data_IF_071214756605
#
_entry.id   IF_071214756605
#
_cell.length_a   1.000
_cell.length_b   1.000
_cell.length_c   1.000
_cell.angle_alpha   90.00
_cell.angle_beta   90.00
_cell.angle_gamma   90.00
#
_symmetry.space_group_name_H-M   'P 1'
#
loop_
_entity.id
_entity.type
_entity.pdbx_description
1 polymer ?
#
# COMPACT_ATOMS: atom_id res chain seq x y z
N UNK A 1 -27.28 9.02 11.12
CA UNK A 1 -26.30 8.06 10.07
C UNK A 1 -25.45 7.63 10.93
N UNK A 2 -25.11 6.77 10.78
CA UNK A 2 -23.43 6.23 11.10
C UNK A 2 -22.11 6.89 10.57
N UNK A 3 -21.82 7.80 11.02
CA UNK A 3 -20.74 8.78 10.49
C UNK A 3 -19.44 7.62 10.01
N UNK A 4 -18.91 6.62 10.73
CA UNK A 4 -17.86 6.33 10.21
C UNK A 4 -18.15 5.38 8.57
N UNK A 5 -19.77 4.63 8.56
CA UNK A 5 -20.20 3.99 7.66
C UNK A 5 -19.99 5.65 6.46
N UNK A 6 -20.35 7.06 6.70
CA UNK A 6 -20.35 7.85 5.74
C UNK A 6 -19.13 7.85 5.40
N UNK A 7 -18.06 8.01 5.86
CA UNK A 7 -16.69 8.41 6.16
C UNK A 7 -15.56 7.43 5.00
N UNK A 8 -15.99 6.06 5.22
CA UNK A 8 -15.45 4.80 4.76
C UNK A 8 -16.54 5.24 3.40
N UNK A 9 -17.70 5.34 3.27
CA UNK A 9 -18.48 5.66 1.84
C UNK A 9 -17.72 6.89 1.01
N UNK A 10 -17.61 7.73 2.12
CA UNK A 10 -16.93 9.15 1.38
C UNK A 10 -15.49 8.58 0.70
N UNK A 11 -14.79 8.31 0.95
CA UNK A 11 -13.20 7.62 0.31
C UNK A 11 -13.62 6.58 -0.59
N UNK A 12 -14.53 5.70 -0.08
CA UNK A 12 -14.58 4.78 -1.39
C UNK A 12 -15.22 5.50 -2.57
N UNK A 13 -16.23 6.40 -2.55
CA UNK A 13 -16.69 6.52 -3.64
C UNK A 13 -15.83 7.43 -4.76
N UNK A 14 -15.05 8.19 -3.47
CA UNK A 14 -14.21 9.25 -4.22
C UNK A 14 -13.05 8.42 -5.04
N UNK A 15 -12.68 7.69 -4.55
CA UNK A 15 -11.89 6.38 -5.51
C UNK A 15 -12.48 6.00 -6.34
N UNK A 16 -13.46 5.29 -6.35
CA UNK A 16 -14.01 4.46 -7.34
C UNK A 16 -14.51 5.66 -8.80
N UNK A 17 -15.08 6.95 -8.45
CA UNK A 17 -15.71 7.46 -9.30
C UNK A 17 -14.36 8.06 -10.11
N UNK A 18 -13.50 8.74 -9.36
CA UNK A 18 -11.89 9.29 -10.28
C UNK A 18 -11.30 8.01 -10.87
N UNK A 19 -11.07 7.01 -10.31
CA UNK A 19 -10.41 5.49 -11.18
C UNK A 19 -11.18 5.36 -12.24
N UNK A 20 -12.91 4.90 -12.44
CA UNK A 20 -13.35 4.97 -13.64
C UNK A 20 -13.38 5.98 -14.38
N UNK A 21 -13.36 6.94 -14.02
CA UNK A 21 -13.28 8.44 -14.57
C UNK A 21 -12.00 8.24 -15.68
N UNK A 22 -11.21 8.52 -14.54
CA UNK A 22 -10.09 8.33 -15.32
C UNK A 22 -9.32 7.05 -16.57
N UNK A 23 -9.93 6.23 -15.99
CA UNK A 23 -10.26 4.47 -17.28
C UNK A 23 -11.02 4.78 -18.42
N UNK A 24 -12.06 5.70 -18.39
CA UNK A 24 -12.65 5.70 -19.30
C UNK A 24 -12.40 6.37 -20.29
N UNK A 25 -11.73 7.99 -19.57
CA UNK A 25 -10.81 9.06 -20.34
C UNK A 25 -9.80 8.21 -21.56
N UNK A 26 -10.07 8.39 -22.85
CA UNK A 26 -9.16 7.60 -23.93
C UNK A 26 -7.35 8.88 -24.13
N UNK A 27 -7.74 9.49 -23.61
CA UNK A 27 -6.43 10.61 -24.00
C UNK A 27 -5.69 9.96 -23.17
N UNK A 28 -4.22 10.33 -23.72
CA UNK A 28 -2.83 10.70 -22.91
C UNK A 28 -2.69 11.83 -22.37
N UNK A 29 -3.29 11.58 -21.07
CA UNK A 29 -2.92 12.05 -19.98
C UNK A 29 -2.27 11.56 -18.75
N UNK A 30 -1.76 12.39 -17.67
CA UNK A 30 -1.24 11.73 -16.62
C UNK A 30 -2.50 11.15 -15.96
N UNK A 31 -2.32 9.82 -15.16
CA UNK A 31 -3.50 8.90 -14.89
C UNK A 31 -3.47 8.62 -13.29
N UNK A 32 -2.71 9.50 -12.63
CA UNK A 32 -2.70 9.49 -11.53
C UNK A 32 -2.22 8.72 -10.19
N UNK A 33 -1.36 7.87 -10.48
CA UNK A 33 -1.43 6.52 -10.08
C UNK A 33 -0.61 6.81 -8.63
N UNK A 34 0.48 7.66 -8.55
CA UNK A 34 0.74 7.97 -6.80
C UNK A 34 -0.58 8.37 -6.37
N UNK A 35 -1.06 9.32 -6.38
CA UNK A 35 -2.61 9.59 -5.52
C UNK A 35 -3.77 8.31 -5.60
N UNK A 36 -3.58 7.46 -6.08
CA UNK A 36 -3.78 6.43 -6.01
C UNK A 36 -3.74 5.31 -4.94
N UNK A 37 -2.44 5.66 -5.26
CA UNK A 37 -1.68 4.72 -4.19
C UNK A 37 -1.75 5.53 -2.60
N UNK A 38 -1.61 6.74 -2.64
CA UNK A 38 -1.58 7.48 -1.30
C UNK A 38 -3.34 7.13 -1.09
N UNK A 39 -4.00 7.47 -2.19
CA UNK A 39 -5.33 7.45 -1.57
C UNK A 39 -5.58 5.83 -0.72
N UNK A 40 -5.36 4.89 -1.33
CA UNK A 40 -5.58 3.25 -0.58
C UNK A 40 -5.25 3.22 0.73
N UNK A 41 -3.77 4.15 0.88
CA UNK A 41 -3.30 4.07 2.12
C UNK A 41 -4.20 5.00 2.76
N UNK A 42 -4.54 5.59 2.69
CA UNK A 42 -5.55 6.75 3.64
C UNK A 42 -6.60 5.69 4.18
N UNK A 43 -7.54 4.68 3.33
CA UNK A 43 -8.36 4.18 3.24
C UNK A 43 -8.02 3.14 4.37
N UNK A 44 -7.06 2.46 4.11
CA UNK A 44 -6.11 1.50 5.32
C UNK A 44 -6.14 2.09 6.25
N UNK A 45 -5.76 3.24 6.55
CA UNK A 45 -5.12 4.16 7.64
C UNK A 45 -6.87 4.00 8.50
N UNK A 46 -7.48 4.61 8.01
CA UNK A 46 -9.16 5.47 8.41
C UNK A 46 -9.60 3.49 8.92
N UNK A 47 -9.08 2.80 8.16
CA UNK A 47 -10.42 1.18 8.57
C UNK A 47 -9.60 0.68 9.58
N UNK A 48 -8.57 0.94 10.05
CA UNK A 48 -7.67 0.56 10.68
C UNK A 48 -7.69 1.17 12.14
N UNK A 49 -7.71 2.75 11.97
CA UNK A 49 -8.10 2.90 13.15
C UNK A 49 -9.15 2.47 14.06
N UNK A 50 -10.24 2.06 12.84
CA UNK A 50 -11.84 1.79 13.55
C UNK A 50 -11.61 0.67 13.89
N UNK A 51 -10.86 -0.25 13.18
CA UNK A 51 -10.56 -1.43 13.47
C UNK A 51 -10.04 -2.10 15.50
N UNK A 52 -8.58 -1.10 15.44
CA UNK A 52 -8.06 -0.88 16.60
C UNK A 52 -9.21 -0.63 17.86
N UNK A 53 -10.22 0.46 17.31
CA UNK A 53 -10.59 1.02 18.58
C UNK A 53 -12.22 -0.18 18.62
N UNK A 54 -12.61 -1.32 17.67
CA UNK A 54 -13.05 -2.51 18.32
C UNK A 54 -12.76 -3.89 18.44
N UNK A 55 -11.22 -3.50 18.33
CA UNK A 55 -10.91 -4.61 18.68
C UNK A 55 -10.79 -5.81 17.36
N UNK A 56 -10.85 -5.46 16.33
CA UNK A 56 -11.05 -5.99 14.79
C UNK A 56 -9.73 -6.20 14.23
N UNK A 57 -8.99 -5.75 14.38
CA UNK A 57 -7.61 -5.58 13.35
C UNK A 57 -7.12 -6.60 13.18
N UNK A 58 -7.08 -7.79 13.78
CA UNK A 58 -6.87 -9.39 13.59
C UNK A 58 -7.42 -9.96 12.85
N UNK A 59 -9.07 -10.28 13.05
CA UNK A 59 -10.19 -9.94 11.71
C UNK A 59 -9.77 -9.24 10.64
N UNK A 60 -9.81 -8.33 10.54
CA UNK A 60 -9.23 -7.54 9.17
C UNK A 60 -8.13 -8.05 8.51
N UNK A 61 -7.13 -8.49 9.37
CA UNK A 61 -5.64 -9.31 8.78
C UNK A 61 -5.90 -10.36 8.09
N UNK A 62 -6.93 -11.45 8.62
CA UNK A 62 -7.44 -12.79 7.95
C UNK A 62 -8.16 -12.64 6.77
N UNK A 63 -9.10 -11.34 6.63
CA UNK A 63 -10.24 -11.12 5.31
C UNK A 63 -8.91 -10.21 4.83
N UNK A 64 -7.90 -9.07 4.37
CA UNK A 64 -7.38 -9.01 3.58
C UNK A 64 -6.51 -10.33 2.88
N UNK A 65 -5.86 -9.89 1.63
CA UNK A 65 -5.09 -10.64 0.71
C UNK A 65 -3.90 -11.26 1.65
N UNK A 66 -3.64 -12.49 1.57
CA UNK A 66 -2.64 -12.86 1.98
C UNK A 66 -1.08 -12.38 2.10
N UNK A 67 -1.06 -12.24 0.47
CA UNK A 67 0.26 -11.93 -0.04
C UNK A 67 1.01 -10.54 0.50
N UNK A 68 -0.17 -9.37 1.53
CA UNK A 68 0.00 -8.21 2.47
C UNK A 68 0.41 -8.92 3.49
N UNK A 69 0.54 -9.88 3.56
CA UNK A 69 1.01 -10.64 5.39
C UNK A 69 2.55 -11.34 4.90
N UNK A 70 3.04 -10.93 3.92
CA UNK A 70 4.28 -11.76 3.31
C UNK A 70 5.32 -11.14 4.12
N UNK A 71 6.06 -11.86 5.05
CA UNK A 71 7.15 -11.33 5.93
C UNK A 71 8.42 -11.06 5.07
N UNK A 72 8.99 -9.48 5.44
CA UNK A 72 9.77 -8.82 4.87
C UNK A 72 10.83 -9.28 5.90
N UNK A 73 12.22 -8.87 5.62
CA UNK A 73 12.91 -8.72 6.70
C UNK A 73 13.20 -7.42 7.88
N UNK A 74 13.10 -7.60 9.23
CA UNK A 74 13.15 -6.39 9.89
C UNK A 74 14.13 -5.21 9.03
N UNK A 75 13.90 -4.46 8.31
CA UNK A 75 14.54 -3.22 7.92
C UNK A 75 14.22 -2.29 7.70
N UNK A 76 13.11 -1.72 8.62
CA UNK A 76 12.56 -0.38 7.88
C UNK A 76 12.82 -0.20 9.57
N UNK A 77 13.79 1.11 9.93
CA UNK A 77 13.73 1.69 11.23
C UNK A 77 12.59 1.51 11.88
N UNK A 78 12.45 1.63 12.96
CA UNK A 78 11.05 1.43 13.60
C UNK A 78 11.89 3.08 14.38
N UNK A 79 11.35 4.25 14.64
CA UNK A 79 12.26 4.82 15.62
C UNK A 79 11.38 4.51 16.64
N UNK A 80 11.70 4.19 17.71
CA UNK A 80 11.25 4.34 18.90
C UNK A 80 10.67 5.35 19.74
N UNK A 81 10.77 6.41 19.10
CA UNK A 81 9.95 7.86 19.55
C UNK A 81 8.52 7.64 18.69
N UNK A 82 8.31 7.36 17.82
CA UNK A 82 7.15 6.64 16.89
C UNK A 82 6.35 6.16 17.86
N UNK A 83 5.29 6.96 18.45
CA UNK A 83 4.33 6.14 18.96
C UNK A 83 2.75 5.97 17.84
N UNK A 84 2.89 5.07 17.02
CA UNK A 84 1.52 4.84 15.87
C UNK A 84 1.02 5.40 16.38
N UNK A 85 -0.42 6.36 16.38
CA UNK A 85 -1.31 6.44 17.00
C UNK A 85 -2.19 5.62 16.63
N UNK A 86 -1.77 4.68 15.98
CA UNK A 86 -3.04 3.30 15.32
C UNK A 86 -2.07 2.22 14.98
N UNK A 87 -2.57 1.28 14.86
CA UNK A 87 -2.30 -0.09 14.37
C UNK A 87 -2.55 -0.48 13.31
N UNK A 88 -1.71 -0.80 12.42
CA UNK A 88 -2.14 -1.51 11.01
C UNK A 88 -2.72 -2.83 11.34
N UNK A 89 -3.71 -3.18 10.52
CA UNK A 89 -3.38 -5.23 10.52
C UNK A 89 -2.32 -5.95 10.45
N UNK A 90 -2.62 -7.13 11.21
CA UNK A 90 -1.45 -8.06 11.43
C UNK A 90 -2.15 -9.56 12.06
N UNK A 91 -1.12 -10.19 11.34
CA UNK A 91 -1.22 -11.74 12.03
C UNK A 91 -0.66 -11.72 13.31
N UNK A 92 0.26 -11.22 13.21
CA UNK A 92 1.24 -11.58 14.65
C UNK A 92 2.21 -10.26 15.14
N UNK A 93 1.74 -9.79 16.66
CA UNK A 93 2.10 -8.44 16.90
C UNK A 93 3.55 -8.37 17.32
N UNK A 94 4.41 -9.36 17.19
CA UNK A 94 5.86 -9.59 17.64
C UNK A 94 6.38 -9.22 16.52
N UNK A 95 5.86 -9.76 14.83
CA UNK A 95 6.30 -9.51 13.37
C UNK A 95 5.63 -8.43 12.58
N UNK A 96 4.88 -7.44 13.60
CA UNK A 96 3.88 -6.44 12.54
C UNK A 96 4.20 -5.98 11.44
N UNK A 97 5.71 -5.48 12.04
CA UNK A 97 6.33 -4.21 11.13
C UNK A 97 7.15 -4.78 9.87
N UNK A 98 7.08 -6.48 9.86
CA UNK A 98 7.60 -7.40 8.35
C UNK A 98 6.64 -7.32 7.73
N UNK A 99 5.72 -6.82 8.39
CA UNK A 99 4.10 -7.27 7.23
C UNK A 99 4.63 -6.72 5.80
N UNK A 100 4.74 -6.79 4.42
CA UNK A 100 4.44 -6.34 3.25
C UNK A 100 3.68 -4.95 3.25
N UNK A 101 2.43 -5.17 4.17
CA UNK A 101 1.73 -3.85 4.23
C UNK A 101 1.81 -3.20 4.85
N UNK A 102 2.91 -3.43 6.11
CA UNK A 102 3.26 -2.02 6.63
C UNK A 102 4.24 -1.31 5.85
N UNK A 103 5.58 -2.22 5.02
CA UNK A 103 6.12 -1.81 4.18
C UNK A 103 5.86 -0.63 2.88
N UNK A 104 4.49 -1.36 2.59
CA UNK A 104 3.75 -0.43 1.42
C UNK A 104 3.26 0.72 2.21
N UNK A 105 2.36 0.80 3.40
CA UNK A 105 2.41 1.63 4.17
C UNK A 105 3.13 3.30 4.68
N UNK A 106 4.10 2.30 4.72
CA UNK A 106 5.51 3.80 5.27
C UNK A 106 6.24 3.94 4.07
N UNK A 107 5.92 3.73 2.85
CA UNK A 107 6.79 3.73 1.61
C UNK A 107 5.90 4.86 0.91
N UNK A 108 4.37 4.58 0.73
CA UNK A 108 3.57 5.17 0.12
C UNK A 108 3.18 6.18 1.34
N UNK A 109 2.83 6.13 1.89
CA UNK A 109 1.80 7.24 3.12
C UNK A 109 2.89 8.01 3.64
N UNK A 110 4.30 7.82 4.24
CA UNK A 110 5.08 8.46 4.63
C UNK A 110 6.03 8.79 3.88
N UNK A 111 6.32 8.70 2.03
CA UNK A 111 7.07 8.54 0.78
C UNK A 111 7.11 9.68 0.86
N UNK A 112 8.14 9.55 -0.44
CA UNK A 112 7.98 10.50 -1.45
C UNK A 112 6.98 10.65 -2.43
N UNK A 113 5.88 9.64 -2.40
CA UNK A 113 4.77 9.32 -2.94
C UNK A 113 3.68 11.08 -2.56
N UNK A 114 4.40 11.26 -1.87
CA UNK A 114 3.32 13.12 -1.25
C UNK A 114 4.31 14.04 -2.17
N UNK A 115 5.32 13.41 -2.74
CA UNK A 115 5.66 15.00 -3.63
C UNK A 115 5.79 13.94 -4.89
N UNK A 116 4.73 13.46 -5.22
CA UNK A 116 4.80 12.21 -6.86
C UNK A 116 6.19 11.56 -6.94
N UNK A 117 6.59 11.39 -6.59
CA UNK A 117 8.05 11.27 -6.97
C UNK A 117 8.11 9.68 -6.80
N UNK A 118 9.00 8.80 -7.44
CA UNK A 118 9.57 7.57 -7.03
C UNK A 118 9.85 7.02 -6.05
N UNK A 119 9.51 5.38 -5.36
CA UNK A 119 9.44 5.33 -4.03
C UNK A 119 10.13 4.08 -4.32
N UNK A 120 11.79 4.66 -3.77
CA UNK A 120 12.71 3.85 -3.77
C UNK A 120 13.47 3.64 -2.60
N UNK A 121 13.27 1.95 -2.37
CA UNK A 121 14.56 1.80 -1.05
C UNK A 121 15.56 1.21 -1.34
N UNK A 122 16.66 1.97 -0.47
CA UNK A 122 17.89 1.42 -0.86
C UNK A 122 17.98 0.23 0.44
N UNK A 123 18.45 -1.02 -0.30
CA UNK A 123 19.24 -2.13 0.67
C UNK A 123 20.65 -1.88 0.62
N UNK A 124 21.11 -2.80 1.15
CA UNK A 124 22.90 -2.83 1.31
C UNK A 124 23.25 -3.53 0.14
N UNK A 125 22.51 -4.42 -0.73
CA UNK A 125 23.55 -4.42 -2.18
C UNK A 125 22.56 -4.68 -2.76
N UNK A 126 21.04 -4.06 -2.91
CA UNK A 126 20.35 -3.93 -3.91
C UNK A 126 19.39 -2.83 -3.37
N UNK A 127 18.45 -2.15 -4.81
CA UNK A 127 17.37 -1.12 -4.77
C UNK A 127 15.86 -2.22 -4.55
N UNK A 128 15.31 -1.26 -4.23
CA UNK A 128 13.78 -1.61 -4.34
C UNK A 128 12.32 -0.90 -4.74
N UNK A 129 12.29 -0.61 -5.93
CA UNK A 129 11.56 0.41 -6.58
C UNK A 129 9.91 -0.19 -6.46
N UNK A 130 9.28 0.96 -5.89
CA UNK A 130 7.88 0.18 -6.06
C UNK A 130 6.97 1.04 -7.09
N UNK A 131 6.63 -0.09 -8.15
CA UNK A 131 6.62 0.23 -9.21
C UNK A 131 4.76 0.29 -9.22
N UNK A 132 4.37 1.56 -9.21
CA UNK A 132 2.45 2.18 -8.74
C UNK A 132 1.89 2.06 -10.11
N UNK A 133 1.08 1.36 -10.03
CA UNK A 133 0.17 0.86 -11.55
C UNK A 133 -1.17 1.74 -11.31
N UNK A 134 -1.82 3.31 -11.77
CA UNK A 134 -2.76 3.14 -11.62
C UNK A 134 -4.09 3.10 -12.65
N UNK A 135 -4.82 3.53 -13.06
CA UNK A 135 -5.77 3.37 -14.06
C UNK A 135 -5.45 3.59 -15.21
N UNK A 136 -5.70 2.57 -16.12
CA UNK A 136 -5.36 2.38 -17.65
C UNK A 136 -6.37 2.79 -18.95
N UNK A 137 -6.15 2.71 -19.48
CA UNK A 137 -6.93 3.10 -20.67
C UNK A 137 -8.08 1.28 -20.88
N UNK A 138 -9.59 2.07 -20.29
CA UNK A 138 -10.68 0.83 -20.35
C UNK A 138 -10.30 -0.11 -18.99
N UNK A 139 -9.23 -0.01 -18.26
CA UNK A 139 -9.33 -0.73 -16.97
C UNK A 139 -9.50 -0.29 -15.74
N UNK A 140 -10.85 -0.31 -15.86
CA UNK A 140 -11.82 0.36 -14.81
C UNK A 140 -11.60 -0.50 -13.67
N UNK A 141 -12.37 -0.33 -12.43
CA UNK A 141 -12.15 -1.37 -11.10
C UNK A 141 -12.93 -2.95 -11.54
N UNK A 142 -13.86 -2.99 -12.40
CA UNK A 142 -14.50 -3.84 -12.30
C UNK A 142 -13.58 -5.15 -13.17
N UNK A 143 -12.92 -4.25 -14.37
CA UNK A 143 -12.07 -5.09 -15.00
C UNK A 143 -10.60 -5.69 -14.42
N UNK A 144 -9.96 -4.91 -13.69
CA UNK A 144 -8.79 -5.23 -12.85
C UNK A 144 -9.23 -6.14 -11.85
N UNK A 145 -10.67 -6.65 -11.05
CA UNK A 145 -11.12 -7.16 -10.38
C UNK A 145 -11.31 -8.82 -11.15
N UNK A 146 -12.06 -8.38 -12.60
CA UNK A 146 -12.35 -9.90 -13.00
C UNK A 146 -10.91 -10.06 -13.91
N UNK A 147 -9.98 -9.38 -13.85
CA UNK A 147 -8.70 -9.87 -14.34
C UNK A 147 -7.74 -9.89 -13.46
N UNK A 148 -7.58 -10.26 -11.89
CA UNK A 148 -6.60 -10.29 -11.37
C UNK A 148 -5.33 -10.60 -11.60
N UNK A 149 -5.41 -12.17 -11.82
CA UNK A 149 -4.20 -13.06 -12.35
C UNK A 149 -3.46 -12.46 -13.60
N UNK A 150 -3.82 -11.49 -14.22
CA UNK A 150 -3.28 -10.82 -15.48
C UNK A 150 -2.86 -9.54 -15.23
N UNK A 151 -3.14 -8.69 -13.70
CA UNK A 151 -2.79 -7.56 -13.21
C UNK A 151 -1.89 -7.85 -12.06
N UNK A 152 -0.54 -7.43 -12.88
CA UNK A 152 0.78 -7.30 -12.10
C UNK A 152 0.48 -6.37 -10.53
N UNK A 153 0.51 -7.33 -9.51
CA UNK A 153 -0.21 -7.02 -8.08
C UNK A 153 0.74 -7.72 -7.27
N UNK A 154 1.50 -7.59 -6.35
CA UNK A 154 2.19 -8.01 -5.17
C UNK A 154 3.65 -9.21 -5.76
N UNK A 155 3.97 -8.69 -6.75
CA UNK A 155 4.91 -9.33 -7.57
C UNK A 155 6.48 -8.64 -7.69
N UNK A 156 7.45 -9.38 -7.26
CA UNK A 156 8.27 -8.38 -7.05
C UNK A 156 9.40 -9.17 -8.47
N UNK A 157 9.88 -8.17 -9.18
CA UNK A 157 10.95 -8.88 -10.60
C UNK A 157 12.35 -8.39 -10.07
N UNK A 158 13.09 -8.99 -10.42
CA UNK A 158 14.36 -8.34 -10.98
C UNK A 158 14.56 -7.24 -11.85
N UNK A 159 14.58 -6.32 -12.70
CA UNK A 159 15.00 -5.42 -13.29
C UNK A 159 16.74 -4.98 -13.82
N UNK A 160 16.61 -5.60 -14.85
CA UNK A 160 18.22 -5.69 -15.49
C UNK A 160 18.32 -4.81 -16.35
N UNK A 161 17.29 -3.96 -16.89
CA UNK A 161 17.54 -2.77 -17.86
C UNK A 161 18.03 -1.86 -17.19
N UNK A 162 19.66 -1.65 -17.65
CA UNK A 162 20.17 -0.47 -17.68
C UNK A 162 19.42 0.99 -17.81
N UNK A 163 18.67 1.30 -18.64
CA UNK A 163 17.78 2.28 -18.43
C UNK A 163 16.58 2.89 -17.84
N UNK A 164 16.11 1.35 -16.88
CA UNK A 164 15.92 1.91 -15.19
C UNK A 164 16.86 2.41 -14.20
N UNK A 165 17.94 1.81 -14.29
CA UNK A 165 18.80 2.26 -13.61
C UNK A 165 19.03 4.02 -13.39
N UNK A 166 19.48 4.13 -15.05
CA UNK A 166 19.25 5.68 -15.57
C UNK A 166 17.70 6.54 -15.05
N UNK A 167 16.90 6.16 -15.44
CA UNK A 167 16.17 6.84 -15.14
C UNK A 167 15.72 6.82 -13.85
N UNK A 168 15.82 5.92 -13.02
CA UNK A 168 15.89 5.97 -11.95
C UNK A 168 16.88 6.81 -10.85
N UNK A 169 18.00 7.18 -11.56
CA UNK A 169 19.25 8.05 -10.81
C UNK A 169 19.81 7.09 -9.98
N UNK A 170 19.99 5.64 -10.46
CA UNK A 170 20.32 4.63 -9.51
C UNK A 170 22.03 4.10 -10.18
N UNK A 171 22.87 3.51 -9.17
CA UNK A 171 24.27 3.46 -9.64
C UNK A 171 23.51 1.86 -9.91
N UNK A 172 24.44 1.09 -11.20
CA UNK A 172 24.54 -0.19 -11.55
C UNK A 172 25.11 -1.40 -10.63
N UNK A 173 26.02 -0.88 -9.45
CA UNK A 173 26.25 -1.76 -8.65
C UNK A 173 25.88 -2.80 -8.01
N UNK A 174 24.74 -1.85 -7.85
CA UNK A 174 23.60 -2.70 -6.88
C UNK A 174 22.55 -3.47 -8.32
N UNK A 175 21.92 -4.49 -7.62
CA UNK A 175 20.50 -5.26 -8.21
C UNK A 175 19.30 -4.31 -7.92
N UNK A 176 18.74 -3.98 -8.97
CA UNK A 176 17.11 -3.46 -9.03
C UNK A 176 15.96 -4.40 -9.31
N UNK A 177 14.99 -4.41 -7.83
CA UNK A 177 14.15 -5.34 -7.87
C UNK A 177 12.76 -4.03 -7.57
N UNK A 178 11.84 -4.70 -8.73
CA UNK A 178 10.54 -3.74 -8.54
C UNK A 178 9.81 -4.74 -8.25
N UNK A 179 8.99 -4.15 -7.02
CA UNK A 179 7.60 -4.56 -6.45
C UNK A 179 6.60 -3.31 -6.81
N UNK A 180 5.75 -4.59 -7.90
CA UNK A 180 4.70 -4.09 -8.57
C UNK A 180 3.65 -4.21 -7.74
N UNK A 181 2.89 -2.56 -7.22
CA UNK A 181 1.97 -2.53 -6.96
C UNK A 181 0.85 -2.10 -7.36
N UNK A 182 -0.62 -1.98 -7.21
CA UNK A 182 -1.75 -1.87 -7.81
C UNK A 182 -2.74 -1.67 -7.07
N UNK A 183 -2.89 -0.12 -6.94
CA UNK A 183 -3.75 0.66 -5.88
C UNK A 183 -4.96 0.26 -5.88
N UNK A 184 -5.79 -0.34 -7.17
CA UNK A 184 -7.11 -0.35 -7.03
C UNK A 184 -7.15 -2.03 -6.90
N UNK A 185 -6.65 -2.53 -6.93
CA UNK A 185 -6.64 -4.32 -6.51
C UNK A 185 -6.51 -4.04 -5.09
N UNK A 186 -5.21 -3.56 -3.97
CA UNK A 186 -5.78 -3.12 -3.03
C UNK A 186 -6.50 -2.63 -2.05
N UNK A 187 -7.44 -1.40 -2.87
CA UNK A 187 -8.53 -0.73 -2.44
C UNK A 187 -9.59 -1.95 -2.26
N UNK A 188 -9.72 -2.73 -3.86
CA UNK A 188 -11.06 -3.52 -3.52
C UNK A 188 -10.92 -4.57 -2.71
N UNK A 189 -9.58 -5.37 -2.22
CA UNK A 189 -9.03 -6.26 -1.26
C UNK A 189 -9.70 -5.79 0.38
N UNK A 190 -9.21 -4.30 0.72
CA UNK A 190 -9.65 -3.60 2.21
C UNK A 190 -11.34 -3.66 1.70
N UNK A 191 -11.86 -3.42 0.79
CA UNK A 191 -13.76 -2.73 0.19
C UNK A 191 -14.04 -4.62 0.96
N UNK A 192 -13.51 -5.56 0.18
CA UNK A 192 -14.26 -6.88 0.82
C UNK A 192 -13.69 -7.43 1.77
N UNK A 193 -12.75 -7.19 2.74
CA UNK A 193 -12.59 -7.30 4.04
C UNK A 193 -13.16 -6.63 5.14
N UNK A 194 -13.59 -5.47 4.83
CA UNK A 194 -14.63 -4.12 5.51
C UNK A 194 -16.09 -5.15 5.33
N UNK A 195 -16.51 -5.56 4.25
CA UNK A 195 -17.66 -6.01 3.73
C UNK A 195 -17.30 -7.92 4.74
N UNK A 196 -16.52 -8.64 4.62
CA UNK A 196 -16.84 -10.02 5.43
C UNK A 196 -16.37 -9.61 6.52
N UNK A 197 -15.70 -8.78 7.42
CA UNK A 197 -15.74 -8.84 8.85
C UNK A 197 -17.32 -7.59 9.50
N UNK A 198 -18.36 -7.47 8.38
CA UNK A 198 -19.33 -6.82 9.35
C UNK A 198 -18.73 -5.26 9.52
N UNK A 199 -17.52 -4.53 8.83
CA UNK A 199 -17.23 -3.77 10.11
C UNK A 199 -18.67 -2.57 10.26
N UNK A 200 -19.26 -2.08 8.94
CA UNK A 200 -20.43 -1.25 8.81
C UNK A 200 -21.56 -1.68 9.43
N UNK A 201 -21.94 -3.16 9.35
CA UNK A 201 -23.16 -3.23 9.45
C UNK A 201 -23.21 -3.23 11.93
N UNK A 202 -22.01 -3.08 12.19
CA UNK A 202 -21.82 -2.99 13.35
C UNK A 202 -21.62 -1.65 14.04
N UNK A 203 -21.99 -0.72 13.83
CA UNK A 203 -21.38 0.69 13.98
C UNK A 203 -22.56 1.50 14.73
N UNK A 204 -22.81 1.47 16.29
CA UNK A 204 -23.55 2.54 16.81
C UNK A 204 -22.69 4.24 17.14
N UNK A 205 -23.42 5.55 16.88
CA UNK A 205 -22.78 6.40 16.74
C UNK A 205 -21.32 7.10 17.79
N UNK A 206 -19.97 7.18 17.18
CA UNK A 206 -19.08 8.01 17.77
C UNK A 206 -18.38 7.37 18.58
N UNK A 207 -17.07 7.75 18.05
CA UNK A 207 -16.14 9.28 18.16
C UNK A 207 -14.83 9.23 17.10
N UNK A 208 -14.77 10.47 16.27
CA UNK A 208 -13.97 10.91 15.80
C UNK A 208 -13.35 12.56 16.23
N UNK A 209 -12.34 12.67 17.58
CA UNK A 209 -11.69 13.56 17.76
C UNK A 209 -10.18 13.40 18.11
N UNK A 210 -9.73 14.63 17.28
CA UNK A 210 -7.74 14.29 17.11
C UNK A 210 -7.84 13.26 15.67
N UNK A 211 -7.35 13.94 14.75
CA UNK A 211 -6.84 13.40 13.30
C UNK A 211 -6.30 14.56 12.38
N UNK A 212 -5.12 15.18 13.35
CA UNK A 212 -4.06 15.97 12.44
C UNK A 212 -3.04 15.97 13.03
N UNK A 213 -1.60 15.07 12.68
CA UNK A 213 -0.52 15.17 13.11
C UNK A 213 0.29 15.91 12.19
N UNK A 214 1.35 17.02 12.95
CA UNK A 214 2.23 18.21 12.62
C UNK A 214 3.55 17.90 11.61
N UNK A 215 4.35 16.43 12.10
CA UNK A 215 5.33 16.35 11.82
C UNK A 215 5.85 15.31 10.87
N UNK A 216 5.92 15.38 9.34
CA UNK A 216 6.78 15.06 8.95
C UNK A 216 8.02 15.07 7.82
N UNK A 217 9.34 15.17 7.95
CA UNK A 217 10.34 15.66 6.90
C UNK A 217 11.31 14.52 7.71
N UNK A 218 11.72 14.06 6.38
CA UNK A 218 12.96 12.88 6.55
C UNK A 218 12.38 11.60 6.94
N UNK A 219 12.61 10.86 6.13
CA UNK A 219 13.16 9.17 6.31
C UNK A 219 12.82 8.13 5.29
N UNK A 220 13.38 7.40 4.32
CA UNK A 220 13.31 6.42 3.38
C UNK A 220 14.70 5.53 3.60
N UNK A 221 14.83 4.48 4.38
CA UNK A 221 16.10 3.63 3.96
C UNK A 221 15.99 2.50 4.72
N UNK A 222 16.14 0.86 3.81
CA UNK A 222 15.98 -0.10 4.26
C UNK A 222 17.43 -1.01 4.48
N UNK A 223 17.28 -1.54 5.82
CA UNK A 223 18.75 -2.23 6.11
C UNK A 223 18.49 -3.38 5.77
N UNK A 224 18.42 -4.19 4.95
CA UNK A 224 18.96 -5.74 5.10
C UNK A 224 19.47 -6.03 3.48
N UNK A 225 20.14 -7.36 3.13
CA UNK A 225 21.02 -7.91 2.00
C UNK A 225 19.49 -8.99 1.37
N UNK A 226 20.00 -8.45 -0.38
CA UNK A 226 19.30 -9.15 -1.10
C UNK A 226 18.55 -10.83 -0.77
N UNK A 227 20.01 -11.24 -0.57
CA UNK A 227 19.99 -13.02 -0.01
C UNK A 227 18.78 -13.45 1.26
N UNK A 228 18.57 -12.25 1.98
CA UNK A 228 17.12 -11.97 2.99
C UNK A 228 15.96 -12.11 2.64
N UNK A 229 15.97 -11.04 1.54
CA UNK A 229 14.92 -10.54 0.82
C UNK A 229 14.33 -12.07 0.11
N UNK A 230 15.48 -12.60 -0.64
CA UNK A 230 14.79 -13.76 -1.52
C UNK A 230 14.31 -15.02 -0.45
N UNK A 231 14.93 -14.99 0.56
CA UNK A 231 14.00 -16.09 1.82
C UNK A 231 12.56 -15.75 1.88
N UNK A 232 12.16 -14.22 1.86
CA UNK A 232 10.95 -14.10 2.19
C UNK A 232 9.98 -13.49 1.00
N UNK A 233 10.10 -13.78 -0.36
CA UNK A 233 9.77 -13.71 -1.81
C UNK A 233 10.12 -14.77 -2.85
N UNK A 234 8.97 -14.69 -3.29
CA UNK A 234 9.68 -15.31 -4.69
C UNK A 234 9.85 -14.35 -5.98
N UNK A 235 11.29 -13.91 -6.54
CA UNK A 235 11.64 -12.90 -6.84
C UNK A 235 11.29 -14.17 -8.62
N UNK A 236 10.76 -13.38 -9.68
CA UNK A 236 10.77 -13.64 -10.83
C UNK A 236 12.24 -12.96 -11.36
N UNK A 237 12.58 -13.56 -12.05
CA UNK A 237 13.72 -13.42 -13.15
C UNK A 237 13.11 -12.29 -14.58
#
# INVERSE_FOLDING_TARGET
>A
MNNIATIIKYISDDFETLWDLIAHNQEHIPRGNYLFAVQSMIFLEVVSRVCNKIDKLHELSLAIEDRYFQKLPSCLRYSSKEKDDFLLPYRDESSKHQYLIYWLFKAVRHGTAHYYDQIILQGVDFYLDIGVTGPKISHCLSYIHENRPKVKHLQFQEIEDEQSFSTLGLKTEHKLIRLYFNPGLFYLDIKAAIKSIRLVDNYGKQPMDEFVSELYKKDMQINCKLKTLEKCVKIEK
#
